data_IF_093476725197
#
_entry.id   IF_093476725197
#
_cell.length_a   1.000
_cell.length_b   1.000
_cell.length_c   1.000
_cell.angle_alpha   90.00
_cell.angle_beta   90.00
_cell.angle_gamma   90.00
#
_symmetry.space_group_name_H-M   'P 1'
#
loop_
_entity.id
_entity.type
_entity.pdbx_description
1 polymer ?
#
# COMPACT_ATOMS: atom_id res chain seq x y z
N UNK A 1 -8.64 2.44 11.20
CA UNK A 1 -9.51 1.83 10.51
C UNK A 1 -9.33 1.98 9.08
N UNK A 2 -8.89 1.40 8.37
CA UNK A 2 -8.57 1.70 6.85
C UNK A 2 -8.86 0.68 5.96
N UNK A 3 -9.69 -0.62 6.17
CA UNK A 3 -10.41 -1.52 5.30
C UNK A 3 -11.32 -1.05 4.76
N UNK A 4 -11.65 -1.18 3.43
CA UNK A 4 -12.88 -0.85 2.72
C UNK A 4 -12.61 0.99 2.14
N UNK A 5 -11.63 1.27 2.52
CA UNK A 5 -10.90 2.53 1.73
C UNK A 5 -10.93 2.39 0.08
N UNK A 6 -11.33 3.14 -0.56
CA UNK A 6 -10.86 3.23 -1.72
C UNK A 6 -9.63 4.40 -2.36
N UNK A 7 -8.41 3.79 -2.62
CA UNK A 7 -7.61 4.81 -3.37
C UNK A 7 -7.63 5.03 -4.70
N UNK A 8 -7.74 6.22 -5.17
CA UNK A 8 -7.59 6.41 -6.89
C UNK A 8 -6.21 6.69 -7.23
N UNK A 9 -6.39 6.47 -8.61
CA UNK A 9 -5.43 6.25 -9.18
C UNK A 9 -4.18 7.16 -9.36
N UNK A 10 -5.18 9.03 -8.97
CA UNK A 10 -4.60 10.23 -8.96
C UNK A 10 -3.98 10.38 -7.40
N UNK A 11 -4.45 10.02 -6.31
CA UNK A 11 -4.28 9.82 -5.06
C UNK A 11 -3.27 9.44 -5.02
N UNK A 12 -2.80 7.57 -5.45
CA UNK A 12 -1.53 7.02 -5.60
C UNK A 12 -0.51 7.99 -6.71
N UNK A 13 -0.57 8.71 -7.70
CA UNK A 13 0.03 9.36 -8.27
C UNK A 13 0.73 10.24 -7.42
N UNK A 14 -0.42 11.12 -7.01
CA UNK A 14 0.63 12.22 -5.75
C UNK A 14 1.25 11.49 -5.32
N UNK A 15 1.21 10.60 -4.35
CA UNK A 15 1.74 9.42 -3.23
C UNK A 15 3.33 9.39 -3.76
N UNK A 16 2.97 8.87 -4.77
CA UNK A 16 4.59 8.18 -5.76
C UNK A 16 5.14 10.00 -5.61
N UNK A 17 5.05 10.23 -6.72
CA UNK A 17 5.50 11.95 -6.91
C UNK A 17 6.27 12.86 -5.26
N UNK A 18 4.75 12.28 -4.07
CA UNK A 18 5.75 13.37 -2.65
C UNK A 18 6.47 12.66 -2.40
N UNK A 19 6.20 11.11 -2.11
CA UNK A 19 7.78 10.32 -1.53
C UNK A 19 9.21 10.39 -2.13
N UNK A 20 9.00 10.46 -3.53
CA UNK A 20 10.10 10.81 -4.36
C UNK A 20 11.07 11.43 -4.35
N UNK A 21 10.36 13.13 -4.13
CA UNK A 21 10.72 14.00 -3.69
C UNK A 21 11.19 13.92 -2.04
N UNK A 22 10.98 12.89 -1.43
CA UNK A 22 11.61 12.92 0.01
C UNK A 22 12.71 12.36 0.01
N UNK A 23 13.67 12.62 0.97
CA UNK A 23 14.73 12.15 1.57
C UNK A 23 14.35 11.34 2.71
N UNK A 24 15.47 10.08 2.81
CA UNK A 24 15.18 9.20 3.53
C UNK A 24 14.62 9.53 5.11
N UNK A 25 15.25 10.61 5.63
CA UNK A 25 15.10 11.19 7.12
C UNK A 25 13.97 12.01 7.41
N UNK A 26 13.15 12.53 6.21
CA UNK A 26 11.62 13.19 5.51
C UNK A 26 11.04 11.78 5.95
N UNK A 27 11.33 10.78 4.91
CA UNK A 27 10.22 9.46 5.01
C UNK A 27 9.72 9.04 6.33
N UNK A 28 11.39 9.07 7.12
CA UNK A 28 10.95 9.07 8.55
C UNK A 28 10.28 9.16 9.92
N UNK A 29 10.23 10.87 9.07
CA UNK A 29 9.59 12.04 9.86
C UNK A 29 7.78 11.55 9.64
N UNK A 30 7.48 10.55 8.50
CA UNK A 30 6.14 10.68 8.30
C UNK A 30 5.43 10.09 9.55
N UNK A 31 4.37 11.05 10.50
CA UNK A 31 3.62 10.37 11.73
C UNK A 31 2.96 8.93 11.07
N UNK A 32 3.08 8.14 11.95
CA UNK A 32 2.48 6.80 12.05
C UNK A 32 3.12 6.08 11.01
N UNK A 33 4.32 5.98 10.44
CA UNK A 33 5.13 5.16 9.58
C UNK A 33 6.18 4.31 10.39
N UNK A 34 5.95 3.14 10.31
CA UNK A 34 5.92 1.99 11.02
C UNK A 34 7.69 2.06 10.70
N UNK A 35 9.04 1.75 11.48
CA UNK A 35 9.98 2.07 11.64
C UNK A 35 10.39 1.00 10.64
N UNK A 36 11.35 1.26 9.74
CA UNK A 36 11.75 0.59 8.88
C UNK A 36 11.21 0.96 7.17
N UNK A 37 10.38 1.36 7.23
CA UNK A 37 9.32 1.60 5.84
C UNK A 37 9.67 2.64 4.98
N UNK A 38 10.62 3.39 5.76
CA UNK A 38 10.92 4.54 4.82
C UNK A 38 11.81 3.95 3.92
N UNK A 39 12.49 2.85 4.35
CA UNK A 39 13.22 2.87 2.86
C UNK A 39 12.50 2.17 1.57
N UNK A 40 11.09 1.46 2.07
CA UNK A 40 10.50 0.82 0.62
C UNK A 40 8.86 1.32 0.33
N UNK A 41 8.79 2.70 0.86
CA UNK A 41 7.58 3.35 1.02
C UNK A 41 7.37 3.65 -0.69
N UNK A 42 8.09 4.55 -0.86
CA UNK A 42 8.43 5.08 -1.98
C UNK A 42 7.86 4.17 -3.39
N UNK A 43 9.37 3.06 -3.17
CA UNK A 43 8.69 1.52 -4.01
C UNK A 43 7.63 0.99 -4.24
N UNK A 44 6.80 1.13 -3.23
CA UNK A 44 5.79 0.25 -2.78
C UNK A 44 4.69 1.27 -3.76
N UNK A 45 4.36 2.66 -3.13
CA UNK A 45 3.55 3.58 -3.92
C UNK A 45 3.85 3.29 -5.43
N UNK A 46 5.49 3.35 -5.91
CA UNK A 46 4.93 3.07 -7.45
C UNK A 46 4.76 1.87 -8.22
N UNK A 47 4.91 0.46 -7.12
CA UNK A 47 4.65 -0.64 -7.59
C UNK A 47 3.16 -0.76 -7.99
N UNK A 48 2.05 -0.20 -7.15
CA UNK A 48 0.67 -0.08 -7.17
C UNK A 48 0.60 1.00 -8.37
N UNK A 49 0.82 2.06 -7.95
CA UNK A 49 0.66 2.68 -9.35
C UNK A 49 0.75 2.58 -10.53
N UNK A 50 1.50 1.49 -11.11
CA UNK A 50 2.01 0.67 -11.76
C UNK A 50 1.21 -0.42 -12.25
N UNK A 51 0.90 -1.00 -11.54
CA UNK A 51 -0.16 -2.16 -11.17
C UNK A 51 -1.88 -1.13 -12.06
N UNK A 52 -2.60 -0.53 -11.30
CA UNK A 52 -3.48 0.41 -11.42
C UNK A 52 -3.44 0.58 -13.22
N UNK A 53 -2.12 1.20 -13.60
CA UNK A 53 -1.74 2.02 -15.14
C UNK A 53 -2.26 0.38 -16.02
N UNK A 54 -0.98 -0.53 -15.64
CA UNK A 54 -1.25 -1.39 -16.42
C UNK A 54 -2.76 -2.53 -16.58
N UNK A 55 -3.34 -2.66 -15.41
CA UNK A 55 -4.82 -3.05 -15.25
C UNK A 55 -5.63 -1.91 -15.92
N UNK A 56 -5.50 -0.74 -16.56
CA UNK A 56 -6.21 -0.17 -16.95
C UNK A 56 -7.69 0.32 -15.66
N UNK A 57 -6.84 0.17 -14.43
CA UNK A 57 -7.81 0.66 -13.65
C UNK A 57 -7.88 1.86 -12.69
N UNK A 58 -8.87 2.80 -12.74
CA UNK A 58 -9.28 4.23 -11.68
C UNK A 58 -8.67 3.94 -10.30
N UNK A 59 -8.84 2.96 -9.52
CA UNK A 59 -9.29 2.20 -8.03
C UNK A 59 -8.83 1.22 -7.87
N UNK A 60 -8.42 1.05 -6.17
CA UNK A 60 -8.12 -0.12 -5.94
C UNK A 60 -9.03 -0.12 -4.48
N UNK A 61 -9.19 -0.83 -3.83
CA UNK A 61 -10.06 -0.79 -2.55
C UNK A 61 -8.92 -1.92 -1.12
N UNK A 62 -8.48 -1.04 -0.34
CA UNK A 62 -7.36 -1.54 0.69
C UNK A 62 -8.39 -2.47 1.65
N UNK A 63 -7.49 -3.56 1.87
CA UNK A 63 -7.70 -4.96 2.64
C UNK A 63 -6.52 -4.97 3.64
N UNK A 64 -7.29 -5.06 5.05
CA UNK A 64 -6.38 -5.62 5.96
C UNK A 64 -5.96 -6.72 6.10
N UNK A 65 -7.07 -7.77 5.26
CA UNK A 65 -7.18 -9.50 5.65
C UNK A 65 -6.27 -9.54 4.51
N UNK A 66 -5.24 -10.11 4.84
CA UNK A 66 -4.28 -10.75 4.10
C UNK A 66 -4.26 -12.58 4.13
N UNK A 67 -3.18 -13.10 4.05
CA UNK A 67 -2.81 -14.65 4.03
C UNK A 67 -3.59 -15.59 5.24
N UNK A 68 -2.78 -14.69 6.57
CA UNK A 68 -3.38 -14.95 8.08
C UNK A 68 -4.86 -14.75 8.30
N UNK A 69 -5.32 -14.37 7.24
CA UNK A 69 -7.21 -14.10 7.84
C UNK A 69 -7.46 -15.40 6.71
N UNK A 70 -6.96 -15.49 5.79
CA UNK A 70 -7.67 -16.68 4.37
C UNK A 70 -7.63 -17.61 4.93
N UNK A 71 -5.93 -18.12 5.81
CA UNK A 71 -5.51 -19.24 6.47
C UNK A 71 -7.07 -19.58 7.98
N UNK A 72 -6.88 -18.89 8.76
CA UNK A 72 -7.85 -18.58 9.42
C UNK A 72 -9.34 -19.07 9.55
N UNK A 73 -9.73 -18.59 8.10
CA UNK A 73 -11.39 -18.72 8.02
C UNK A 73 -11.31 -19.88 7.14
N UNK A 74 -10.19 -20.74 6.87
CA UNK A 74 -10.09 -22.03 6.04
C UNK A 74 -9.81 -23.74 6.96
N UNK A 75 -10.85 -23.69 7.61
CA UNK A 75 -10.27 -25.08 8.21
C UNK A 75 -9.58 -26.35 7.87
N UNK A 76 -9.46 -26.26 6.61
CA UNK A 76 -8.75 -27.19 5.44
C UNK A 76 -7.51 -27.16 5.82
N UNK A 77 -6.70 -26.37 6.28
CA UNK A 77 -5.36 -26.17 6.36
C UNK A 77 -4.95 -26.51 8.12
N UNK A 78 -6.01 -26.84 8.35
CA UNK A 78 -5.63 -27.35 10.11
C UNK A 78 -6.20 -28.76 10.79
N UNK A 79 -6.23 -29.58 9.38
CA UNK A 79 -6.47 -30.69 9.65
C UNK A 79 -5.60 -31.82 9.09
#
# INVERSE_FOLDING_TARGET
MVHGQVLDYEEISKAVNWLGGMTLDERRAIPGLEPGREHTLHAGALILERFLFSLHALTCTVSVRGWRHALLENDRYFI
#
